data_IF_606956559112
#
_entry.id   IF_606956559112
#
_cell.length_a   1.000
_cell.length_b   1.000
_cell.length_c   1.000
_cell.angle_alpha   90.00
_cell.angle_beta   90.00
_cell.angle_gamma   90.00
#
_symmetry.space_group_name_H-M   'P 1'
#
loop_
_entity.id
_entity.type
_entity.pdbx_description
1 polymer ?
#
# COMPACT_ATOMS: atom_id res chain seq x y z
N UNK A 1 -61.12 -33.55 -12.28
CA UNK A 1 -60.77 -34.91 -12.78
C UNK A 1 -60.29 -34.61 -13.97
N UNK A 2 -59.14 -35.50 -14.48
CA UNK A 2 -58.69 -35.83 -15.75
C UNK A 2 -57.31 -35.04 -15.80
N UNK A 3 -56.34 -36.28 -15.62
CA UNK A 3 -54.93 -36.20 -16.45
C UNK A 3 -55.20 -36.41 -17.36
N UNK A 4 -54.59 -36.62 -18.71
CA UNK A 4 -53.44 -37.15 -19.54
C UNK A 4 -52.87 -36.25 -20.61
N UNK A 5 -51.87 -36.85 -21.22
CA UNK A 5 -50.77 -36.14 -22.33
C UNK A 5 -49.54 -35.45 -21.40
N UNK A 6 -48.78 -36.67 -21.43
CA UNK A 6 -48.27 -37.85 -22.42
C UNK A 6 -47.33 -37.51 -23.15
N UNK A 7 -46.42 -36.38 -23.24
CA UNK A 7 -45.70 -36.69 -24.39
C UNK A 7 -43.82 -36.61 -23.78
N UNK A 8 -43.07 -37.67 -23.36
CA UNK A 8 -41.91 -37.47 -23.92
C UNK A 8 -41.42 -37.67 -25.23
N UNK A 9 -39.96 -37.37 -25.84
CA UNK A 9 -38.90 -36.77 -24.97
C UNK A 9 -38.11 -36.12 -26.13
N UNK A 10 -37.08 -34.95 -25.05
CA UNK A 10 -36.00 -34.88 -25.42
C UNK A 10 -35.51 -33.50 -26.57
N UNK A 11 -34.07 -32.82 -26.73
CA UNK A 11 -33.69 -31.95 -27.14
C UNK A 11 -33.99 -30.08 -27.09
N UNK A 12 -33.38 -29.83 -26.35
CA UNK A 12 -31.82 -29.50 -26.69
C UNK A 12 -31.74 -28.12 -25.46
N UNK A 13 -30.25 -28.67 -25.22
CA UNK A 13 -29.46 -27.55 -25.11
C UNK A 13 -29.84 -26.00 -24.99
N UNK A 14 -29.60 -25.27 -24.05
CA UNK A 14 -29.07 -23.58 -24.11
C UNK A 14 -28.47 -23.68 -22.73
N UNK A 15 -27.51 -23.68 -21.94
CA UNK A 15 -26.61 -23.65 -20.86
C UNK A 15 -25.96 -22.17 -21.39
N UNK A 16 -26.49 -21.05 -21.22
CA UNK A 16 -25.78 -19.95 -21.51
C UNK A 16 -25.26 -19.51 -19.84
N UNK A 17 -23.83 -20.18 -19.72
CA UNK A 17 -23.05 -19.52 -18.97
C UNK A 17 -22.06 -17.93 -18.96
N UNK A 18 -23.04 -17.45 -18.52
CA UNK A 18 -21.99 -16.13 -18.59
C UNK A 18 -20.95 -16.05 -17.81
N UNK A 19 -19.39 -16.32 -18.38
CA UNK A 19 -18.17 -16.00 -17.81
C UNK A 19 -18.02 -14.55 -17.71
N UNK A 20 -18.43 -14.18 -16.76
CA UNK A 20 -18.19 -12.70 -16.60
C UNK A 20 -16.12 -13.03 -16.37
N UNK A 21 -15.68 -12.78 -17.43
CA UNK A 21 -14.07 -12.97 -16.92
C UNK A 21 -13.44 -11.58 -16.65
N UNK A 22 -13.78 -11.12 -15.20
CA UNK A 22 -13.42 -10.03 -14.78
C UNK A 22 -11.45 -10.06 -14.87
N UNK A 23 -11.04 -8.88 -16.28
CA UNK A 23 -10.36 -8.74 -16.46
C UNK A 23 -9.25 -8.18 -15.30
N UNK A 24 -8.55 -8.65 -14.52
CA UNK A 24 -8.31 -7.81 -13.18
C UNK A 24 -6.70 -7.11 -14.23
N UNK A 25 -7.11 -6.28 -14.65
CA UNK A 25 -5.77 -4.85 -14.84
C UNK A 25 -4.46 -5.40 -13.95
N UNK A 26 -3.79 -6.27 -14.19
CA UNK A 26 -2.24 -6.02 -13.15
C UNK A 26 -1.56 -5.38 -14.01
N UNK A 27 -1.75 -3.65 -13.00
CA UNK A 27 -0.83 -2.57 -13.84
C UNK A 27 0.58 -3.22 -13.27
N UNK A 28 0.91 -3.83 -14.61
CA UNK A 28 2.54 -4.00 -14.44
C UNK A 28 3.40 -2.89 -14.38
N UNK A 29 3.13 -2.22 -13.01
CA UNK A 29 4.38 -1.11 -12.97
C UNK A 29 5.51 -1.72 -13.31
N UNK A 30 6.47 -1.62 -14.36
CA UNK A 30 7.31 -1.54 -14.85
C UNK A 30 8.12 -1.27 -13.53
N UNK A 31 9.12 -2.01 -13.57
CA UNK A 31 10.37 -1.47 -12.69
C UNK A 31 11.34 -1.19 -12.51
N UNK A 32 11.39 -0.08 -12.23
CA UNK A 32 11.63 1.57 -12.45
C UNK A 32 11.93 1.16 -10.94
N UNK A 33 13.72 1.22 -11.18
CA UNK A 33 14.26 0.84 -10.08
C UNK A 33 14.28 1.96 -8.98
N UNK A 34 13.45 1.56 -8.20
CA UNK A 34 12.95 2.83 -7.27
C UNK A 34 14.00 3.45 -6.22
N UNK A 35 14.24 4.36 -6.32
CA UNK A 35 15.63 4.91 -5.89
C UNK A 35 15.62 4.45 -4.34
N UNK A 36 16.68 3.82 -4.02
CA UNK A 36 17.03 3.16 -2.44
C UNK A 36 17.63 4.19 -1.44
N UNK A 37 17.40 4.62 -0.51
CA UNK A 37 18.60 5.28 0.46
C UNK A 37 18.20 4.57 1.45
N UNK A 38 19.24 4.24 1.45
CA UNK A 38 20.14 3.19 3.10
C UNK A 38 19.97 4.04 4.13
N UNK A 39 19.48 4.26 5.74
CA UNK A 39 19.40 4.51 6.94
C UNK A 39 20.19 4.01 7.93
N UNK A 40 21.42 4.71 7.90
CA UNK A 40 21.79 4.03 9.35
C UNK A 40 21.22 4.16 10.62
N UNK A 41 21.13 3.54 11.41
CA UNK A 41 20.78 3.50 13.01
C UNK A 41 21.69 2.75 13.65
N UNK A 42 21.52 2.44 15.13
CA UNK A 42 22.33 1.26 15.92
C UNK A 42 21.23 0.97 16.65
N UNK A 43 20.94 -0.53 16.79
CA UNK A 43 20.09 -1.33 17.55
C UNK A 43 19.66 -0.84 18.64
N UNK A 44 20.75 -0.38 19.63
CA UNK A 44 20.34 0.84 20.90
C UNK A 44 19.73 1.98 20.05
N UNK A 45 19.96 2.78 19.47
CA UNK A 45 18.49 3.73 19.04
C UNK A 45 17.34 3.25 19.28
N UNK A 46 17.08 1.91 18.98
CA UNK A 46 15.51 1.34 18.93
C UNK A 46 14.92 1.03 20.47
N UNK A 47 15.49 1.30 21.47
CA UNK A 47 15.45 0.80 22.44
C UNK A 47 15.39 2.08 23.58
N UNK A 48 15.57 3.11 23.14
CA UNK A 48 15.16 3.98 24.31
C UNK A 48 14.57 5.23 23.24
N UNK A 49 13.23 5.69 23.99
CA UNK A 49 12.39 7.27 23.24
C UNK A 49 13.18 7.88 22.32
N UNK A 50 13.87 8.57 23.09
CA UNK A 50 14.93 9.60 22.14
C UNK A 50 15.65 8.98 21.04
N UNK A 51 16.29 8.10 21.17
CA UNK A 51 16.66 7.06 19.68
C UNK A 51 15.80 6.92 18.60
N UNK A 52 14.49 5.73 19.39
CA UNK A 52 13.39 6.08 18.64
C UNK A 52 12.92 7.24 17.63
N UNK A 53 13.02 7.83 18.30
CA UNK A 53 12.60 9.41 17.76
C UNK A 53 13.54 10.22 16.98
N UNK A 54 14.60 9.71 16.97
CA UNK A 54 15.90 10.19 16.10
C UNK A 54 15.53 9.05 14.41
N UNK A 55 15.51 8.00 14.60
CA UNK A 55 15.36 7.28 13.56
C UNK A 55 14.71 7.01 13.12
N UNK A 56 13.07 7.20 13.54
CA UNK A 56 12.08 7.71 13.02
C UNK A 56 11.68 9.01 11.97
N UNK A 57 12.96 10.24 12.49
CA UNK A 57 12.73 11.49 11.81
C UNK A 57 13.67 11.42 10.49
N UNK A 58 14.60 10.44 10.70
CA UNK A 58 15.69 10.14 9.91
C UNK A 58 15.01 8.75 8.61
N UNK A 59 13.60 8.04 8.67
CA UNK A 59 13.06 7.64 8.15
C UNK A 59 12.56 8.46 7.33
N UNK A 60 11.72 9.19 7.74
CA UNK A 60 10.98 10.41 7.19
C UNK A 60 11.59 11.21 6.58
N UNK A 61 12.52 11.61 6.76
CA UNK A 61 13.72 12.37 5.77
C UNK A 61 13.96 12.18 4.80
N UNK A 62 14.76 10.63 4.72
CA UNK A 62 14.69 9.20 4.01
C UNK A 62 13.77 8.92 2.81
N UNK A 63 12.37 9.03 3.37
CA UNK A 63 11.17 8.42 2.88
C UNK A 63 10.47 10.09 1.60
N UNK A 64 10.73 10.80 2.25
CA UNK A 64 10.72 12.29 2.00
C UNK A 64 11.60 12.75 0.53
N UNK A 65 13.10 12.25 0.69
CA UNK A 65 13.69 12.02 -0.79
C UNK A 65 13.49 11.19 -1.71
N UNK A 66 13.30 9.94 -1.33
CA UNK A 66 12.57 8.97 -2.27
C UNK A 66 11.41 9.58 -3.02
N UNK A 67 10.46 10.47 -2.57
CA UNK A 67 9.68 10.52 -2.75
C UNK A 67 9.77 12.21 -3.91
N UNK A 68 10.69 12.69 -3.82
CA UNK A 68 10.74 13.72 -4.29
C UNK A 68 10.18 15.24 -3.75
N UNK A 69 10.11 15.07 -2.66
CA UNK A 69 9.11 16.16 -2.02
C UNK A 69 10.32 16.92 -2.40
N UNK A 70 11.19 17.17 -1.61
CA UNK A 70 12.35 18.29 -1.47
C UNK A 70 12.98 18.64 -2.61
N UNK A 71 12.74 18.23 -3.95
CA UNK A 71 13.48 18.24 -5.27
C UNK A 71 12.71 19.93 -6.05
N UNK A 72 11.83 20.17 -5.46
CA UNK A 72 11.77 21.88 -6.20
C UNK A 72 10.19 22.06 -5.56
N UNK A 73 9.69 22.97 -6.65
CA UNK A 73 8.26 23.22 -6.83
C UNK A 73 7.35 21.99 -7.76
N UNK A 74 6.23 22.03 -6.51
CA UNK A 74 5.23 20.82 -6.69
C UNK A 74 4.18 21.36 -6.65
N UNK A 75 3.06 21.37 -7.42
CA UNK A 75 1.57 21.60 -7.63
C UNK A 75 1.35 21.07 -6.59
N UNK A 76 -0.21 21.42 -6.56
CA UNK A 76 -1.15 20.58 -5.61
C UNK A 76 -1.38 19.11 -5.65
N UNK A 77 -1.35 18.96 -6.52
CA UNK A 77 -1.92 17.35 -7.33
C UNK A 77 -0.59 16.58 -6.67
N UNK A 78 0.58 17.03 -7.48
CA UNK A 78 1.67 16.25 -7.17
C UNK A 78 2.17 16.42 -5.85
N UNK A 79 2.09 16.96 -5.15
CA UNK A 79 1.92 17.34 -3.62
C UNK A 79 1.17 16.15 -2.61
N UNK A 80 0.33 16.29 -3.26
CA UNK A 80 -0.31 15.10 -2.56
C UNK A 80 0.10 13.77 -2.72
N UNK A 81 -0.08 13.16 -3.92
CA UNK A 81 0.60 12.28 -4.88
C UNK A 81 2.16 12.29 -3.91
N UNK A 82 3.08 12.64 -3.80
CA UNK A 82 4.50 12.61 -3.04
C UNK A 82 4.12 12.82 -1.94
N UNK A 83 3.42 13.40 -0.85
CA UNK A 83 2.51 13.11 0.39
C UNK A 83 2.46 11.38 0.22
N UNK A 84 1.48 11.27 -0.51
CA UNK A 84 0.86 9.63 0.22
C UNK A 84 2.47 8.70 -0.44
N UNK A 85 3.20 8.92 -1.52
CA UNK A 85 4.37 8.52 -1.11
C UNK A 85 5.16 8.17 0.16
N UNK A 86 5.26 9.49 0.71
CA UNK A 86 6.34 9.54 1.75
C UNK A 86 5.28 8.58 2.78
N UNK A 87 4.17 8.62 3.09
CA UNK A 87 3.76 7.83 3.84
C UNK A 87 3.67 6.07 3.50
N UNK A 88 3.34 5.83 2.48
CA UNK A 88 3.14 4.67 2.54
C UNK A 88 5.01 4.10 2.75
N UNK A 89 6.04 4.53 1.74
CA UNK A 89 7.57 4.64 2.25
C UNK A 89 7.77 4.05 3.67
N UNK A 90 7.55 5.25 4.33
CA UNK A 90 7.52 5.34 6.17
C UNK A 90 7.16 4.23 6.74
N UNK A 91 5.87 4.02 6.17
CA UNK A 91 4.96 3.00 6.60
C UNK A 91 5.99 1.86 6.73
N UNK A 92 5.91 1.30 5.61
CA UNK A 92 7.28 0.41 5.11
C UNK A 92 8.23 0.04 5.40
N UNK A 93 8.81 1.15 6.02
CA UNK A 93 10.31 1.13 6.59
C UNK A 93 9.89 0.71 8.38
N UNK A 94 9.03 1.74 8.80
CA UNK A 94 8.71 1.16 9.91
C UNK A 94 8.34 -0.47 9.61
N UNK A 95 7.66 -0.97 9.72
CA UNK A 95 6.85 -2.35 9.16
C UNK A 95 8.41 -3.59 8.99
N UNK A 96 9.41 -3.20 8.34
CA UNK A 96 10.47 -3.56 8.18
C UNK A 96 11.58 -3.76 9.66
N UNK A 97 11.51 -2.49 9.84
CA UNK A 97 12.34 -2.63 11.25
C UNK A 97 11.80 -3.64 12.05
N UNK A 98 10.30 -3.48 12.55
CA UNK A 98 9.20 -4.30 13.44
C UNK A 98 10.30 -3.70 14.97
N UNK A 99 9.67 -2.70 14.98
CA UNK A 99 10.45 -2.15 16.97
C UNK A 99 8.83 -2.12 17.19
N UNK A 100 8.28 -2.62 18.14
CA UNK A 100 6.78 -1.65 19.38
C UNK A 100 6.64 -0.47 19.43
N UNK A 101 8.21 0.13 20.04
CA UNK A 101 8.43 1.66 20.27
C UNK A 101 8.01 2.45 18.94
N UNK A 102 8.87 2.17 17.85
CA UNK A 102 8.83 2.75 16.66
C UNK A 102 7.70 2.97 15.86
N UNK A 103 6.60 1.60 15.67
CA UNK A 103 5.04 1.62 15.30
C UNK A 103 4.34 2.32 15.98
N UNK A 104 4.56 2.20 17.51
CA UNK A 104 3.55 3.05 18.42
C UNK A 104 3.70 4.63 18.16
N UNK A 105 5.07 5.16 17.95
CA UNK A 105 5.39 6.30 17.36
C UNK A 105 5.07 7.00 15.99
N UNK A 106 4.68 5.80 15.08
CA UNK A 106 3.71 5.97 14.00
C UNK A 106 2.47 6.43 13.64
N UNK A 107 2.01 5.60 14.58
CA UNK A 107 0.59 5.42 14.89
C UNK A 107 0.25 6.65 15.52
N UNK A 108 0.72 7.23 16.53
CA UNK A 108 0.94 8.30 17.38
C UNK A 108 0.64 9.23 16.58
N UNK A 109 1.68 9.58 15.57
CA UNK A 109 1.86 10.08 14.33
C UNK A 109 1.20 10.28 13.52
N UNK A 110 0.17 9.40 12.96
CA UNK A 110 -0.77 9.62 11.88
C UNK A 110 -2.03 10.31 12.65
N UNK A 111 -2.25 9.45 13.63
CA UNK A 111 -3.17 9.83 14.38
C UNK A 111 -4.04 11.65 14.67
N UNK A 112 -2.29 12.73 14.70
CA UNK A 112 -2.62 14.09 14.62
C UNK A 112 -2.81 14.69 13.37
N UNK A 113 -2.96 13.99 12.14
CA UNK A 113 -3.15 14.62 10.83
C UNK A 113 -4.39 14.50 10.77
N UNK A 114 -5.66 13.35 11.68
CA UNK A 114 -6.79 13.21 10.82
C UNK A 114 -7.56 14.46 11.97
#
# INVERSE_FOLDING_TARGET
>A
MNRKHKYFPAIAIAAFALAAATARADATQSIELAPKISVDYAAEDLETQKGVENVYRKLRKASRRVCGIDGGFLNLSEKTLAQKCVDDTLASAVRKIDRPLLTTLHDSSGRKVG
#
